data_IF_024466015516
#
_entry.id   IF_024466015516
#
_cell.length_a   1.000
_cell.length_b   1.000
_cell.length_c   1.000
_cell.angle_alpha   90.00
_cell.angle_beta   90.00
_cell.angle_gamma   90.00
#
_symmetry.space_group_name_H-M   'P 1'
#
loop_
_entity.id
_entity.type
_entity.pdbx_description
1 polymer ?
#
# COMPACT_ATOMS: atom_id res chain seq x y z
N UNK A 1 6.96 -13.49 2.68
CA UNK A 1 6.45 -13.82 1.62
C UNK A 1 5.37 -15.05 1.93
N UNK A 2 5.15 -15.80 2.85
CA UNK A 2 4.11 -16.95 3.11
C UNK A 2 3.16 -16.30 3.67
N UNK A 3 2.91 -15.03 4.40
CA UNK A 3 1.81 -14.34 5.30
C UNK A 3 0.96 -13.88 4.24
N UNK A 4 1.78 -13.14 2.91
CA UNK A 4 0.90 -12.37 2.17
C UNK A 4 0.26 -13.34 1.08
N UNK A 5 1.42 -14.45 0.74
CA UNK A 5 0.23 -15.31 -0.33
C UNK A 5 -0.99 -15.99 0.39
N UNK A 6 -0.93 -16.77 1.54
CA UNK A 6 -1.87 -16.89 2.55
C UNK A 6 -3.18 -15.62 2.49
N UNK A 7 -2.69 -14.65 2.87
CA UNK A 7 -3.47 -13.39 2.51
C UNK A 7 -4.44 -13.31 1.74
N UNK A 8 -3.29 -13.17 0.02
CA UNK A 8 -3.79 -13.52 -1.56
C UNK A 8 -4.53 -14.86 -1.67
N UNK A 9 -4.94 -15.70 -1.16
CA UNK A 9 -5.49 -16.30 -1.30
C UNK A 9 -7.07 -16.97 -0.69
N UNK A 10 -6.93 -15.59 -0.06
CA UNK A 10 -8.66 -15.43 0.51
C UNK A 10 -9.00 -14.32 -1.21
N UNK A 11 -8.81 -14.49 -1.81
CA UNK A 11 -9.66 -13.85 -3.26
C UNK A 11 -10.08 -15.09 -3.94
N UNK A 12 -11.45 -14.84 -4.00
CA UNK A 12 -12.61 -16.14 -4.68
C UNK A 12 -12.00 -15.98 -6.08
N UNK A 13 -11.84 -14.53 -6.86
CA UNK A 13 -11.79 -14.63 -7.88
C UNK A 13 -10.55 -15.09 -8.52
N UNK A 14 -10.50 -16.00 -9.02
CA UNK A 14 -9.11 -16.60 -9.71
C UNK A 14 -8.28 -15.99 -10.32
N UNK A 15 -8.59 -15.11 -11.80
CA UNK A 15 -8.08 -14.33 -11.71
C UNK A 15 -7.25 -13.38 -11.47
N UNK A 16 -8.11 -13.16 -10.69
CA UNK A 16 -7.46 -11.27 -9.69
C UNK A 16 -6.60 -12.26 -8.55
N UNK A 17 -6.88 -12.95 -8.25
CA UNK A 17 -5.64 -13.89 -7.30
C UNK A 17 -4.47 -14.46 -7.92
N UNK A 18 -4.40 -15.15 -8.83
CA UNK A 18 -2.84 -15.03 -9.95
C UNK A 18 -2.83 -13.86 -10.00
N UNK A 19 -3.46 -12.96 -10.60
CA UNK A 19 -2.19 -11.52 -11.18
C UNK A 19 -1.83 -10.99 -9.89
N UNK A 20 -2.51 -10.91 -8.46
CA UNK A 20 -2.02 -10.18 -7.68
C UNK A 20 -0.86 -11.33 -6.56
N UNK A 21 -0.89 -12.83 -7.16
CA UNK A 21 0.24 -13.44 -6.52
C UNK A 21 1.34 -13.50 -7.24
N UNK A 22 0.54 -13.43 -8.79
CA UNK A 22 2.14 -13.06 -9.58
C UNK A 22 3.17 -12.13 -9.29
N UNK A 23 1.87 -10.61 -9.22
CA UNK A 23 2.87 -9.60 -8.93
C UNK A 23 3.59 -9.44 -7.73
N UNK A 24 3.27 -9.73 -6.34
CA UNK A 24 3.69 -10.01 -5.47
C UNK A 24 4.97 -11.01 -5.34
N UNK A 25 4.73 -11.84 -6.22
CA UNK A 25 6.32 -12.83 -6.79
C UNK A 25 7.30 -12.64 -7.67
N UNK A 26 6.78 -11.33 -8.35
CA UNK A 26 7.54 -11.02 -9.64
C UNK A 26 7.32 -9.38 -9.78
N UNK A 27 8.26 -8.33 -9.30
CA UNK A 27 7.90 -7.10 -9.14
C UNK A 27 9.31 -6.78 -10.57
N UNK A 28 9.25 -7.66 -11.63
CA UNK A 28 10.23 -6.86 -12.77
C UNK A 28 9.13 -6.04 -13.45
N UNK A 29 9.71 -4.44 -13.88
CA UNK A 29 9.10 -3.54 -14.73
C UNK A 29 8.27 -4.02 -15.91
N UNK A 30 6.64 -3.89 -15.79
CA UNK A 30 6.11 -3.64 -17.30
C UNK A 30 6.49 -3.15 -18.58
N UNK A 31 7.19 -2.02 -18.12
CA UNK A 31 8.22 -1.41 -19.40
C UNK A 31 9.45 -1.58 -18.94
N UNK A 32 9.83 -2.34 -20.37
CA UNK A 32 11.29 -3.05 -20.55
C UNK A 32 12.58 -1.26 -20.29
N UNK A 33 11.88 -0.68 -20.68
CA UNK A 33 12.90 0.77 -20.43
C UNK A 33 12.69 1.39 -19.64
N UNK A 34 12.10 1.18 -18.27
CA UNK A 34 12.54 1.68 -16.99
C UNK A 34 13.69 1.16 -15.92
N UNK A 35 14.58 2.17 -15.69
CA UNK A 35 16.27 2.04 -15.47
C UNK A 35 16.10 1.88 -14.32
N UNK A 36 14.75 1.55 -13.14
CA UNK A 36 15.07 1.17 -11.70
C UNK A 36 14.91 -0.09 -12.12
N UNK A 37 15.41 -1.37 -11.51
CA UNK A 37 15.66 -2.57 -10.94
C UNK A 37 14.84 -2.41 -9.64
N UNK A 38 13.58 -3.47 -9.65
CA UNK A 38 13.21 -4.04 -8.20
C UNK A 38 14.04 -4.38 -6.99
N UNK A 39 14.26 -3.74 -6.30
CA UNK A 39 14.48 -4.03 -4.55
C UNK A 39 13.80 -5.11 -4.26
N UNK A 40 14.72 -6.36 -3.20
CA UNK A 40 13.50 -7.42 -2.88
C UNK A 40 12.55 -6.90 -1.87
N UNK A 41 11.34 -7.32 -2.53
CA UNK A 41 10.13 -6.74 -1.94
C UNK A 41 10.27 -7.18 -0.13
N UNK A 42 10.78 -8.38 0.31
CA UNK A 42 10.83 -8.60 1.94
C UNK A 42 11.98 -8.39 2.28
N UNK A 43 12.67 -7.44 1.85
CA UNK A 43 14.06 -6.39 2.83
C UNK A 43 14.11 -5.41 2.83
N UNK A 44 13.02 -4.34 1.88
CA UNK A 44 13.20 -2.98 1.72
C UNK A 44 12.47 -2.40 2.90
N UNK A 45 12.54 -1.65 3.63
CA UNK A 45 11.77 -0.53 4.60
C UNK A 45 10.93 -0.24 3.77
N UNK A 46 9.47 0.08 4.68
CA UNK A 46 8.44 1.11 4.13
C UNK A 46 8.67 2.35 3.68
N UNK A 47 8.84 3.11 4.99
CA UNK A 47 9.83 4.19 4.21
C UNK A 47 10.86 4.39 5.23
N UNK A 48 11.40 5.62 4.66
CA UNK A 48 12.66 5.87 5.23
C UNK A 48 12.75 6.97 5.85
N UNK A 49 12.77 7.00 7.25
CA UNK A 49 13.05 8.15 8.15
C UNK A 49 11.61 7.80 8.60
N UNK A 50 10.31 6.99 8.82
CA UNK A 50 9.08 7.26 8.94
C UNK A 50 8.67 5.76 9.31
N UNK A 51 6.91 5.05 9.78
CA UNK A 51 7.10 4.15 9.80
C UNK A 51 7.64 2.61 9.11
N UNK A 52 7.99 1.64 10.21
CA UNK A 52 8.59 0.27 9.56
C UNK A 52 10.00 0.66 8.72
N UNK A 53 10.37 1.76 9.42
CA UNK A 53 11.98 1.97 9.17
C UNK A 53 13.06 1.02 9.42
N UNK A 54 12.73 -0.34 8.93
CA UNK A 54 13.99 -0.97 8.96
C UNK A 54 13.57 -2.29 7.83
N UNK A 55 14.76 -3.35 8.16
CA UNK A 55 14.89 -4.32 7.07
C UNK A 55 13.78 -5.15 6.76
N UNK A 56 12.72 -5.35 6.17
CA UNK A 56 11.10 -6.03 6.04
C UNK A 56 10.09 -5.10 5.84
N UNK A 57 10.72 -4.57 6.60
CA UNK A 57 8.89 -3.29 7.09
C UNK A 57 8.19 -2.93 5.93
N UNK A 58 8.59 -2.55 4.50
CA UNK A 58 7.11 -2.63 3.90
C UNK A 58 6.61 -4.10 3.88
N UNK A 59 7.17 -5.11 3.72
CA UNK A 59 6.50 -6.56 3.87
C UNK A 59 5.28 -6.74 5.49
N UNK A 60 5.73 -5.94 6.30
CA UNK A 60 5.19 -5.60 7.88
C UNK A 60 4.12 -5.38 7.36
N UNK A 61 4.34 -3.90 6.88
CA UNK A 61 3.11 -3.03 6.49
C UNK A 61 1.86 -3.18 5.63
N UNK A 62 2.05 -4.28 4.78
CA UNK A 62 1.44 -4.74 3.99
C UNK A 62 0.38 -5.57 4.21
N UNK A 63 1.29 -6.34 5.61
CA UNK A 63 0.44 -7.71 5.83
C UNK A 63 -0.61 -7.07 7.26
N UNK A 64 -0.09 -6.02 7.89
CA UNK A 64 -0.69 -5.08 8.77
C UNK A 64 -2.20 -4.61 7.95
N UNK A 65 -1.63 -4.08 6.83
CA UNK A 65 -2.51 -2.72 6.02
C UNK A 65 -4.07 -4.12 5.78
N UNK A 66 -3.07 -4.92 5.04
CA UNK A 66 -4.33 -6.11 5.10
C UNK A 66 -5.36 -6.61 5.78
N UNK A 67 -4.48 -7.30 6.84
CA UNK A 67 -5.42 -7.63 8.06
C UNK A 67 -6.09 -6.47 8.67
N UNK A 68 -5.53 -5.34 8.84
CA UNK A 68 -7.24 -3.85 9.22
C UNK A 68 -7.80 -3.80 7.81
N UNK A 69 -7.48 -3.99 6.88
CA UNK A 69 -8.67 -3.72 5.53
C UNK A 69 -9.53 -4.82 5.93
N UNK A 70 -9.55 -5.84 5.94
CA UNK A 70 -10.38 -7.62 6.38
C UNK A 70 -11.11 -6.56 7.22
N UNK A 71 -10.98 -6.46 8.50
CA UNK A 71 -11.54 -6.21 9.38
C UNK A 71 -12.24 -4.93 9.78
N UNK A 72 -12.09 -3.97 8.65
CA UNK A 72 -12.98 -2.89 8.48
C UNK A 72 -13.86 -3.43 7.79
N UNK A 73 -13.52 -4.11 6.46
CA UNK A 73 -14.75 -4.45 5.55
C UNK A 73 -15.98 -4.93 6.69
N UNK A 74 -15.37 -6.12 7.46
CA UNK A 74 -16.22 -6.81 8.13
C UNK A 74 -17.02 -5.68 9.37
N UNK A 75 -16.41 -5.31 9.70
CA UNK A 75 -16.93 -3.88 10.54
C UNK A 75 -18.15 -2.79 9.93
N UNK A 76 -17.92 -2.97 8.84
CA UNK A 76 -18.72 -2.41 7.78
C UNK A 76 -19.63 -3.26 7.37
N UNK A 77 -19.66 -4.31 6.84
CA UNK A 77 -20.86 -5.12 6.78
C UNK A 77 -21.98 -5.32 7.66
N UNK A 78 -21.27 -5.56 9.04
CA UNK A 78 -21.78 -5.70 10.44
C UNK A 78 -22.89 -4.86 10.71
N UNK A 79 -21.90 -3.30 11.07
CA UNK A 79 -22.63 -2.41 11.63
C UNK A 79 -23.84 -2.16 10.55
N UNK A 80 -22.91 -1.48 9.29
CA UNK A 80 -24.16 -0.51 8.12
C UNK A 80 -24.33 -1.41 6.93
N UNK A 81 -24.30 -2.76 6.88
CA UNK A 81 -25.07 -3.60 5.98
C UNK A 81 -24.50 -3.41 4.67
N UNK A 82 -23.60 -2.61 4.48
CA UNK A 82 -22.86 -2.40 3.17
C UNK A 82 -21.92 -3.95 2.92
N UNK A 83 -21.51 -4.08 1.35
CA UNK A 83 -21.01 -5.19 0.78
C UNK A 83 -20.04 -4.65 0.34
N UNK A 84 -18.72 -4.10 0.96
CA UNK A 84 -17.25 -4.10 0.13
C UNK A 84 -16.94 -5.45 -0.80
N UNK A 85 -16.87 -5.41 -1.75
CA UNK A 85 -16.11 -5.96 -2.52
C UNK A 85 -15.05 -6.46 -1.80
N UNK A 86 -14.48 -7.46 -1.02
CA UNK A 86 -13.36 -8.07 -0.47
C UNK A 86 -12.04 -8.86 -0.79
N UNK A 87 -12.98 -9.09 -2.37
CA UNK A 87 -11.40 -9.23 -3.40
C UNK A 87 -10.56 -8.38 -3.81
N UNK A 88 -11.22 -7.11 -3.69
CA UNK A 88 -10.48 -6.01 -4.11
C UNK A 88 -9.61 -5.10 -3.22
N UNK A 89 -10.51 -5.18 -2.05
CA UNK A 89 -10.39 -4.43 -0.51
C UNK A 89 -8.59 -5.43 -0.40
N UNK A 90 -8.58 -6.90 -0.50
CA UNK A 90 -7.20 -7.65 -0.30
C UNK A 90 -6.31 -7.20 -0.90
N UNK A 91 -6.64 -7.61 -2.85
CA UNK A 91 -5.91 -7.12 -3.91
C UNK A 91 -5.33 -5.89 -3.61
N UNK A 92 -6.49 -4.86 -3.65
CA UNK A 92 -5.51 -3.33 -3.19
C UNK A 92 -4.75 -3.09 -2.24
N UNK A 93 -4.94 -3.62 -1.02
CA UNK A 93 -4.37 -3.74 0.47
C UNK A 93 -2.72 -4.32 0.20
N UNK A 94 -2.77 -5.53 -0.40
CA UNK A 94 -1.75 -5.89 -0.48
C UNK A 94 -1.00 -5.65 -1.85
N UNK A 95 -1.11 -4.67 -2.84
CA UNK A 95 0.01 -4.11 -3.85
C UNK A 95 -0.38 -2.43 -3.98
N UNK A 96 -0.92 -1.96 -2.77
CA UNK A 96 -1.00 -0.30 -2.57
C UNK A 96 0.43 0.12 -3.19
N UNK A 97 1.56 -0.84 -1.94
CA UNK A 97 2.78 -0.08 -2.12
C UNK A 97 3.60 -0.95 -3.02
N UNK A 98 3.16 -1.39 -3.51
CA UNK A 98 4.20 -2.23 -4.54
C UNK A 98 5.41 -1.45 -5.33
N UNK A 99 5.12 -0.41 -6.08
CA UNK A 99 5.80 0.40 -6.57
C UNK A 99 6.83 1.24 -5.81
N UNK A 100 6.75 0.61 -4.23
CA UNK A 100 8.65 1.23 -3.57
C UNK A 100 9.53 0.05 -3.77
N UNK A 101 9.46 -0.71 -4.45
CA UNK A 101 10.66 -1.57 -5.12
C UNK A 101 11.35 -0.67 -5.87
N UNK A 102 10.73 -0.25 -6.37
CA UNK A 102 11.44 0.77 -7.43
C UNK A 102 12.22 2.01 -7.04
N UNK A 103 11.69 2.52 -5.81
CA UNK A 103 12.19 3.53 -5.37
C UNK A 103 13.54 3.52 -4.31
N UNK A 104 13.68 2.29 -4.07
CA UNK A 104 14.61 2.16 -2.86
C UNK A 104 15.63 1.14 -3.50
N UNK A 105 16.95 1.46 -2.78
CA UNK A 105 18.18 0.86 -3.44
C UNK A 105 19.00 0.45 -1.82
N UNK A 106 19.66 -0.82 -1.68
CA UNK A 106 20.56 -1.22 -0.94
C UNK A 106 22.09 -0.05 -1.19
N UNK A 107 22.67 0.26 -0.30
CA UNK A 107 24.44 1.27 -1.03
C UNK A 107 24.77 0.59 0.52
N UNK A 108 25.85 -0.53 0.30
CA UNK A 108 26.01 -1.18 1.59
C UNK A 108 25.58 -1.75 2.63
N UNK A 109 25.51 -1.14 3.47
CA UNK A 109 24.51 -1.55 4.78
C UNK A 109 23.07 -0.41 4.39
N UNK A 110 22.92 0.95 3.92
CA UNK A 110 21.82 1.32 4.27
C UNK A 110 20.63 1.04 2.85
N UNK A 111 19.67 1.86 3.38
CA UNK A 111 18.33 2.25 2.26
C UNK A 111 18.64 3.37 2.11
N UNK A 112 18.90 3.88 0.61
CA UNK A 112 18.68 5.03 0.02
C UNK A 112 17.60 5.20 -1.11
N UNK A 113 17.07 6.29 -1.64
CA UNK A 113 16.50 6.26 -2.51
C UNK A 113 17.12 6.47 -4.14
N UNK A 114 16.68 5.94 -5.16
CA UNK A 114 16.97 5.88 -6.13
C UNK A 114 17.25 6.54 -7.36
N UNK A 115 16.12 7.90 -6.63
CA UNK A 115 16.90 8.91 -7.76
C UNK A 115 15.31 9.04 -9.06
N UNK A 116 14.76 7.94 -8.41
CA UNK A 116 13.28 7.78 -9.39
C UNK A 116 12.02 9.50 -9.65
N UNK A 117 11.72 9.49 -10.73
CA UNK A 117 10.88 10.65 -10.14
C UNK A 117 9.17 10.76 -10.34
N UNK A 118 9.01 9.27 -10.22
CA UNK A 118 7.37 8.90 -9.99
C UNK A 118 7.54 8.67 -8.10
N UNK A 119 6.16 9.06 -7.86
CA UNK A 119 5.66 8.55 -6.67
C UNK A 119 5.62 6.92 -6.88
N UNK A 120 5.48 6.26 -5.26
CA UNK A 120 5.21 5.06 -5.63
C UNK A 120 3.85 4.39 -5.67
N UNK A 121 2.60 4.98 -5.49
CA UNK A 121 1.34 5.18 -5.79
C UNK A 121 1.20 5.34 -7.25
N UNK A 122 1.58 6.24 -7.97
CA UNK A 122 1.72 6.32 -9.63
C UNK A 122 2.68 4.85 -9.66
N UNK A 123 3.76 4.52 -9.54
CA UNK A 123 3.81 3.62 -10.13
C UNK A 123 3.49 1.73 -9.75
N UNK A 124 2.75 2.12 -8.50
CA UNK A 124 1.87 0.80 -8.41
C UNK A 124 0.83 0.43 -9.26
N UNK A 125 0.19 1.71 -9.58
CA UNK A 125 -0.87 2.07 -10.41
C UNK A 125 -0.26 1.97 -12.00
N UNK A 126 0.43 1.92 -12.33
CA UNK A 126 0.92 1.54 -13.45
C UNK A 126 1.28 0.36 -13.59
N UNK A 127 2.12 -0.21 -12.76
CA UNK A 127 1.70 -1.81 -13.05
C UNK A 127 0.85 -2.89 -12.80
N UNK A 128 -0.47 -2.15 -12.22
CA UNK A 128 -1.59 -3.20 -12.37
C UNK A 128 -1.74 -2.59 -13.75
N UNK A 129 -2.48 -1.48 -14.01
CA UNK A 129 -2.64 -1.05 -15.32
C UNK A 129 -2.03 -2.00 -16.56
N UNK A 130 -1.13 -1.87 -16.52
CA UNK A 130 0.20 -2.58 -17.32
C UNK A 130 -0.38 -4.09 -17.36
N UNK A 131 -0.47 -4.44 -16.05
CA UNK A 131 -0.50 -5.69 -16.13
C UNK A 131 -2.01 -6.35 -15.98
N UNK A 132 -3.39 -5.50 -16.62
CA UNK A 132 -4.85 -5.96 -16.83
C UNK A 132 -5.75 -5.87 -15.25
N UNK A 133 -5.41 -5.59 -14.48
CA UNK A 133 -5.57 -5.28 -13.01
C UNK A 133 -7.35 -4.74 -13.28
N UNK A 134 -8.24 -4.92 -12.84
CA UNK A 134 -9.42 -4.37 -12.79
C UNK A 134 -9.63 -2.93 -12.32
N UNK A 135 -10.29 -1.69 -12.78
CA UNK A 135 -10.27 -0.38 -12.45
C UNK A 135 -10.37 -0.08 -10.77
N UNK A 136 -10.99 -0.87 -10.20
CA UNK A 136 -11.10 -0.70 -8.97
C UNK A 136 -9.74 -0.88 -8.22
N UNK A 137 -8.95 -2.00 -8.50
CA UNK A 137 -8.34 -2.19 -7.63
C UNK A 137 -7.11 -1.17 -8.28
N UNK A 138 -6.85 -0.65 -8.87
CA UNK A 138 -6.47 0.19 -9.29
C UNK A 138 -6.30 1.68 -8.92
N UNK A 139 -7.69 2.06 -8.85
CA UNK A 139 -8.44 2.82 -8.58
C UNK A 139 -7.71 2.90 -6.65
N UNK A 140 -8.15 1.90 -6.42
CA UNK A 140 -7.35 1.37 -4.71
C UNK A 140 -6.51 2.36 -4.38
N UNK A 141 -5.30 1.37 -5.18
CA UNK A 141 -3.73 1.76 -5.15
C UNK A 141 -2.92 3.39 -5.46
N UNK A 142 -4.17 3.36 -6.58
CA UNK A 142 -3.88 4.86 -7.04
C UNK A 142 -3.85 6.13 -5.59
N UNK A 143 -5.16 5.76 -4.78
CA UNK A 143 -5.85 6.95 -3.82
C UNK A 143 -5.89 6.04 -2.36
N UNK A 144 -4.87 5.84 -2.43
CA UNK A 144 -4.22 4.70 -0.83
C UNK A 144 -3.64 6.15 0.10
N UNK A 145 -2.81 7.24 -0.80
CA UNK A 145 -2.24 8.13 0.06
C UNK A 145 -3.42 9.26 0.53
N UNK A 146 -4.61 9.25 -0.38
CA UNK A 146 -5.47 10.46 0.01
C UNK A 146 -5.06 11.92 -0.93
N UNK A 147 -5.68 12.60 -0.10
CA UNK A 147 -4.94 14.11 -0.72
C UNK A 147 -3.60 14.48 -0.21
N UNK A 148 -2.98 13.37 0.26
CA UNK A 148 -1.70 13.99 1.20
C UNK A 148 -0.63 12.95 0.20
N UNK A 149 -1.53 12.31 -0.40
CA UNK A 149 -0.25 11.24 -1.47
C UNK A 149 -0.17 11.93 -2.78
N UNK A 150 0.95 11.82 -3.38
CA UNK A 150 1.53 12.49 -4.39
C UNK A 150 1.13 11.96 -6.33
N UNK A 151 0.04 11.33 -6.27
CA UNK A 151 -0.51 10.76 -7.06
C UNK A 151 -2.25 11.17 -7.06
N UNK A 152 -2.23 12.22 -6.28
CA UNK A 152 -3.51 13.13 -6.82
C UNK A 152 -4.75 12.59 -6.52
N UNK A 153 -5.16 11.36 -6.25
CA UNK A 153 -6.43 10.77 -6.45
C UNK A 153 -6.67 10.77 -4.66
N UNK A 154 -8.22 11.29 -5.27
CA UNK A 154 -8.71 11.23 -3.81
C UNK A 154 -9.54 9.38 -3.99
N UNK A 155 -9.88 8.15 -2.61
CA UNK A 155 -10.50 7.39 -2.26
C UNK A 155 -11.93 7.27 -2.55
N UNK A 156 -12.84 7.76 -3.76
CA UNK A 156 -13.80 7.25 -4.30
C UNK A 156 -14.96 6.35 -3.91
N UNK A 157 -14.59 5.04 -3.75
CA UNK A 157 -15.08 3.74 -3.27
C UNK A 157 -14.96 3.55 -1.90
N UNK A 158 -16.12 2.64 -1.52
CA UNK A 158 -16.00 2.39 -0.25
C UNK A 158 -14.56 1.33 0.13
N UNK A 159 -14.17 0.09 -0.47
CA UNK A 159 -12.98 -0.58 -0.55
C UNK A 159 -11.65 0.77 -0.88
N UNK A 160 -11.30 1.64 -1.68
CA UNK A 160 -10.60 2.26 -1.44
C UNK A 160 -10.52 3.16 -0.60
N UNK A 161 -11.60 3.96 0.46
CA UNK A 161 -11.68 4.39 1.78
C UNK A 161 -11.25 3.42 3.14
N UNK A 162 -11.79 2.11 2.81
CA UNK A 162 -11.14 1.06 3.77
C UNK A 162 -9.62 0.55 3.71
N UNK A 163 -9.06 0.73 2.57
CA UNK A 163 -7.73 0.57 2.37
C UNK A 163 -6.74 1.95 2.52
N UNK A 164 -7.23 2.82 2.16
CA UNK A 164 -6.69 3.90 2.93
C UNK A 164 -6.61 4.08 4.36
N UNK A 165 -7.71 4.26 4.78
CA UNK A 165 -7.99 3.97 6.48
C UNK A 165 -7.25 3.15 6.90
N UNK A 166 -7.12 1.38 6.61
CA UNK A 166 -6.21 0.65 7.25
C UNK A 166 -4.57 1.06 6.64
N UNK A 167 -4.03 1.72 6.08
CA UNK A 167 -2.93 2.14 5.65
C UNK A 167 -2.85 3.06 6.64
N UNK A 168 -3.45 4.50 6.39
CA UNK A 168 -3.16 5.07 7.45
C UNK A 168 -3.00 4.96 9.18
N UNK A 169 -4.10 4.12 9.83
CA UNK A 169 -4.12 3.58 10.75
C UNK A 169 -2.43 2.51 11.21
N UNK A 170 -2.23 1.76 10.29
CA UNK A 170 -0.43 1.04 10.68
C UNK A 170 0.23 1.82 10.73
N UNK A 171 0.58 2.33 9.79
CA UNK A 171 1.66 3.32 9.89
C UNK A 171 1.37 4.12 11.50
N UNK A 172 0.29 4.54 11.96
CA UNK A 172 0.29 5.75 12.59
C UNK A 172 0.77 4.58 13.98
N UNK A 173 0.19 3.70 14.02
CA UNK A 173 0.21 2.75 14.83
C UNK A 173 1.67 2.15 15.17
N UNK A 174 2.63 1.57 13.88
CA UNK A 174 3.63 1.22 13.83
C UNK A 174 4.96 2.43 14.37
N UNK A 175 4.43 3.64 13.83
CA UNK A 175 5.42 4.52 14.62
C UNK A 175 5.07 5.09 15.96
N UNK A 176 4.15 5.00 16.65
CA UNK A 176 3.80 5.54 17.98
C UNK A 176 4.54 4.29 18.71
N UNK A 177 4.72 2.76 18.18
CA UNK A 177 5.29 1.59 18.66
C UNK A 177 6.78 1.55 18.84
N UNK A 178 7.27 2.26 17.88
CA UNK A 178 8.81 2.38 17.69
C UNK A 178 9.02 3.98 17.88
N UNK A 179 8.51 4.86 18.15
CA UNK A 179 8.70 6.26 18.88
C UNK A 179 9.27 6.55 17.59
N UNK A 180 9.16 6.61 16.67
CA UNK A 180 9.47 7.25 14.86
C UNK A 180 7.90 8.25 14.96
N UNK A 181 6.92 8.27 15.30
CA UNK A 181 5.95 9.60 15.19
C UNK A 181 6.56 10.62 15.75
N UNK A 182 6.85 11.61 14.71
CA UNK A 182 6.66 13.28 15.12
C UNK A 182 5.53 13.90 15.20
N UNK A 183 4.70 13.54 15.14
CA UNK A 183 3.13 13.88 15.53
C UNK A 183 2.29 13.14 16.34
N UNK A 184 1.67 13.33 17.71
CA UNK A 184 0.79 12.29 18.18
C UNK A 184 -0.85 12.39 17.06
N UNK A 185 -1.45 11.83 17.20
CA UNK A 185 -2.50 11.02 16.32
C UNK A 185 -3.72 11.97 16.50
N UNK A 186 -3.35 12.77 17.60
CA UNK A 186 -4.31 13.94 17.49
C UNK A 186 -4.02 14.87 16.64
N UNK A 187 -3.36 14.99 16.31
CA UNK A 187 -2.57 15.76 14.76
C UNK A 187 -2.93 15.66 13.33
N UNK A 188 -3.41 14.21 13.08
CA UNK A 188 -3.82 14.07 11.60
C UNK A 188 -5.28 14.43 11.65
N UNK A 189 -5.78 14.69 12.44
CA UNK A 189 -7.41 15.20 12.42
C UNK A 189 -7.68 16.65 12.94
N UNK A 190 -6.70 17.67 13.14
CA UNK A 190 -6.56 18.68 13.39
C UNK A 190 -6.66 19.63 11.70
N UNK A 191 -7.52 20.09 11.05
CA UNK A 191 -7.84 20.58 9.95
C UNK A 191 -6.98 22.01 10.56
N UNK A 192 -6.38 22.51 9.24
CA UNK A 192 -5.19 23.68 9.31
C UNK A 192 -6.84 24.95 9.92
N UNK A 193 -6.36 25.82 10.94
CA UNK A 193 -7.26 26.54 11.02
C UNK A 193 -6.95 27.37 10.34
N UNK A 194 -8.19 28.15 9.13
CA UNK A 194 -8.42 29.34 8.68
C UNK A 194 -7.47 30.26 9.41
N UNK A 195 -6.79 31.24 8.74
CA UNK A 195 -5.87 32.67 8.93
C UNK A 195 -6.66 33.04 8.86
N UNK A 196 -7.89 34.11 9.57
CA UNK A 196 -8.13 35.44 9.16
C UNK A 196 -7.06 35.99 8.54
#
# INVERSE_FOLDING_TARGET
MKRLLELANKIKNKSLREKTIKLLKDQTPSNPDFVYPAADFSKIPAWIGAHHNYEGGLMEHTIGVAKLALNFADMVQETYKAKPNRDHVIAGALLHDIGKVFLLKKVGKEWQFTGCLFDHAVLSANELYARGFPEEVIHIVASHGGDMGSAGANPRTLEAQIVFHADTVDAALESQINGTAQMPLQFLFMQPSEKE
#
